data_IF_219357828918
#
_entry.id   IF_219357828918
#
_cell.length_a   1.000
_cell.length_b   1.000
_cell.length_c   1.000
_cell.angle_alpha   90.00
_cell.angle_beta   90.00
_cell.angle_gamma   90.00
#
_symmetry.space_group_name_H-M   'P 1'
#
loop_
_entity.id
_entity.type
_entity.pdbx_description
1 polymer ?
#
# COMPACT_ATOMS: atom_id res chain seq x y z
N UNK A 1 -16.35 -23.60 16.96
CA UNK A 1 -17.20 -24.81 17.57
C UNK A 1 -17.92 -26.33 16.41
N UNK A 2 -17.23 -26.89 16.30
CA UNK A 2 -17.40 -28.10 16.00
C UNK A 2 -18.16 -29.27 16.04
N UNK A 3 -19.33 -29.18 15.36
CA UNK A 3 -20.07 -30.45 15.66
C UNK A 3 -19.86 -31.60 15.04
N UNK A 4 -19.71 -32.76 15.94
CA UNK A 4 -19.66 -34.27 14.90
C UNK A 4 -21.34 -34.56 14.56
N UNK A 5 -21.51 -34.73 13.52
CA UNK A 5 -22.61 -35.56 13.32
C UNK A 5 -22.16 -37.42 12.83
N UNK A 6 -22.42 -38.12 13.27
CA UNK A 6 -22.58 -39.35 13.39
C UNK A 6 -23.88 -39.85 12.41
N UNK A 7 -23.33 -40.33 11.06
CA UNK A 7 -23.70 -40.71 10.09
C UNK A 7 -24.27 -42.67 9.85
N UNK A 8 -25.37 -43.21 9.85
CA UNK A 8 -25.66 -44.46 10.48
C UNK A 8 -26.47 -45.50 9.39
N UNK A 9 -26.42 -44.34 7.72
CA UNK A 9 -27.01 -45.77 6.68
C UNK A 9 -26.29 -45.36 5.41
N UNK A 10 -26.40 -45.98 4.25
CA UNK A 10 -26.38 -45.78 2.56
C UNK A 10 -27.63 -46.21 2.03
N UNK A 11 -27.71 -45.98 0.70
CA UNK A 11 -27.84 -44.67 1.22
C UNK A 11 -28.91 -43.70 1.46
N UNK A 12 -28.63 -42.71 2.16
CA UNK A 12 -29.62 -41.72 2.70
C UNK A 12 -29.56 -40.25 1.55
N UNK A 13 -31.19 -39.98 1.47
CA UNK A 13 -31.66 -38.53 0.83
C UNK A 13 -30.59 -37.21 1.64
N UNK A 14 -30.35 -36.80 1.54
CA UNK A 14 -29.36 -35.42 1.63
C UNK A 14 -30.20 -34.26 1.34
N UNK A 15 -30.83 -33.33 2.37
CA UNK A 15 -31.39 -32.34 1.84
C UNK A 15 -30.57 -31.47 2.46
N UNK A 16 -30.17 -30.04 2.08
CA UNK A 16 -29.98 -28.96 2.42
C UNK A 16 -31.07 -28.10 2.97
N UNK A 17 -30.98 -27.32 4.37
CA UNK A 17 -31.74 -26.56 4.74
C UNK A 17 -30.99 -25.63 5.16
N UNK A 18 -31.31 -24.35 4.51
CA UNK A 18 -31.22 -23.12 5.24
C UNK A 18 -29.59 -22.73 5.08
N UNK A 19 -28.73 -22.89 4.06
CA UNK A 19 -27.41 -23.06 3.86
C UNK A 19 -27.37 -21.61 3.06
N UNK A 20 -26.55 -20.86 3.14
CA UNK A 20 -25.62 -19.81 2.79
C UNK A 20 -24.55 -20.04 1.77
N UNK A 21 -24.15 -21.11 2.40
CA UNK A 21 -23.16 -21.46 1.06
C UNK A 21 -23.42 -23.06 0.14
N UNK A 22 -22.61 -22.46 -1.25
CA UNK A 22 -23.37 -23.09 -1.99
C UNK A 22 -22.20 -24.70 -1.82
N UNK A 23 -22.75 -25.79 -2.37
CA UNK A 23 -22.60 -27.36 -1.80
C UNK A 23 -22.17 -27.79 -3.30
N UNK A 24 -20.87 -27.75 -3.90
CA UNK A 24 -20.71 -28.47 -5.04
C UNK A 24 -20.03 -30.07 -4.78
N UNK A 25 -20.90 -31.07 -5.19
CA UNK A 25 -20.72 -32.24 -4.76
C UNK A 25 -20.81 -32.88 -3.08
N UNK A 26 -22.09 -33.37 -3.02
CA UNK A 26 -22.33 -34.18 -1.79
C UNK A 26 -22.08 -35.84 -2.60
N UNK A 27 -20.26 -36.18 -2.11
CA UNK A 27 -20.05 -38.10 -1.67
C UNK A 27 -20.64 -37.90 -0.76
N UNK A 28 -21.80 -39.16 -0.07
CA UNK A 28 -22.34 -39.13 1.23
C UNK A 28 -21.71 -40.80 1.23
N UNK A 29 -20.50 -41.10 1.61
CA UNK A 29 -19.92 -42.58 2.05
C UNK A 29 -19.96 -42.69 3.34
N UNK A 30 -20.31 -44.21 3.70
CA UNK A 30 -20.74 -44.09 5.63
C UNK A 30 -19.03 -43.07 6.11
N UNK A 31 -18.98 -42.17 6.81
CA UNK A 31 -17.96 -41.79 7.36
C UNK A 31 -18.44 -40.51 7.94
N UNK A 32 -17.59 -39.76 8.42
CA UNK A 32 -17.69 -38.25 9.37
C UNK A 32 -17.09 -37.49 8.24
N UNK A 33 -18.38 -36.26 8.09
CA UNK A 33 -18.29 -35.84 7.17
C UNK A 33 -17.95 -34.27 8.13
N UNK A 34 -16.82 -33.43 7.91
CA UNK A 34 -16.21 -32.19 8.76
C UNK A 34 -16.52 -31.31 7.59
N UNK A 35 -17.44 -30.69 7.93
CA UNK A 35 -17.86 -28.71 7.71
C UNK A 35 -17.10 -28.32 8.23
N UNK A 36 -16.07 -27.68 7.42
CA UNK A 36 -15.31 -26.17 7.55
C UNK A 36 -15.85 -25.37 7.12
N UNK A 37 -16.38 -24.64 7.71
CA UNK A 37 -16.98 -22.77 7.74
C UNK A 37 -15.14 -22.41 7.33
N UNK A 38 -15.05 -21.59 6.13
CA UNK A 38 -14.29 -20.46 6.01
C UNK A 38 -15.08 -19.18 6.73
N UNK A 39 -14.50 -18.92 7.74
CA UNK A 39 -14.39 -17.57 8.39
C UNK A 39 -13.63 -16.70 7.69
N UNK A 40 -14.39 -15.53 6.66
CA UNK A 40 -14.02 -14.57 5.53
C UNK A 40 -13.85 -13.43 6.07
N UNK A 41 -12.72 -12.43 5.99
CA UNK A 41 -12.34 -11.27 6.68
C UNK A 41 -11.90 -10.65 5.25
N UNK A 42 -11.44 -9.05 5.41
CA UNK A 42 -11.63 -8.31 4.68
C UNK A 42 -9.95 -7.66 4.98
N UNK A 43 -8.86 -7.47 4.14
CA UNK A 43 -7.87 -6.59 4.55
C UNK A 43 -8.32 -5.18 3.61
N UNK A 44 -8.62 -3.77 4.47
CA UNK A 44 -8.64 -2.50 3.31
C UNK A 44 -7.54 -1.38 3.89
N UNK A 45 -8.09 -0.40 3.16
CA UNK A 45 -6.85 0.25 3.86
C UNK A 45 -7.06 1.99 2.69
N UNK A 46 -5.90 2.97 2.89
CA UNK A 46 -5.97 4.42 2.56
C UNK A 46 -4.47 4.68 2.24
N UNK A 47 -4.05 5.03 1.25
CA UNK A 47 -3.01 5.38 0.63
C UNK A 47 -2.81 6.87 0.19
N UNK A 48 -2.57 7.64 1.38
CA UNK A 48 -2.41 9.43 1.02
C UNK A 48 -0.80 10.08 1.34
N UNK A 49 -1.33 11.36 0.82
CA UNK A 49 0.07 11.85 0.48
C UNK A 49 0.32 12.54 2.31
N UNK A 50 1.85 13.46 2.40
CA UNK A 50 1.78 13.44 3.87
C UNK A 50 0.93 14.77 4.30
N UNK A 51 0.42 15.21 3.09
CA UNK A 51 -0.50 16.70 3.61
C UNK A 51 -1.81 16.38 3.58
N UNK A 52 -2.32 14.85 3.70
CA UNK A 52 -3.39 14.52 3.71
C UNK A 52 -4.20 14.37 2.34
N UNK A 53 -3.61 14.71 1.80
CA UNK A 53 -4.54 14.48 0.09
C UNK A 53 -4.28 12.95 -0.39
N UNK A 54 -5.34 12.43 -0.94
CA UNK A 54 -5.25 10.99 -0.95
C UNK A 54 -4.02 10.96 -2.38
N UNK A 55 -3.91 9.66 -2.63
CA UNK A 55 -2.94 8.96 -3.53
C UNK A 55 -3.38 8.29 -4.66
N UNK A 56 -4.43 8.82 -5.54
CA UNK A 56 -4.56 7.78 -6.28
C UNK A 56 -4.40 6.99 -7.30
N UNK A 57 -4.97 5.81 -8.34
CA UNK A 57 -3.82 5.32 -9.02
C UNK A 57 -2.49 4.38 -8.48
N UNK A 58 -2.64 4.37 -7.22
CA UNK A 58 -0.78 3.04 -6.74
C UNK A 58 -1.76 1.79 -7.01
N UNK A 59 -0.62 1.22 -7.27
CA UNK A 59 -0.98 -0.21 -7.58
C UNK A 59 -0.45 -0.81 -6.10
N UNK A 60 -1.88 -1.61 -5.44
CA UNK A 60 -1.55 -2.58 -4.03
C UNK A 60 -1.75 -4.12 -4.45
N UNK A 61 -0.55 -4.47 -3.76
CA UNK A 61 -0.44 -6.06 -4.01
C UNK A 61 -0.73 -6.78 -2.61
N UNK A 62 -1.50 -8.10 -2.79
CA UNK A 62 -2.16 -8.93 -1.90
C UNK A 62 -0.78 -9.82 -2.40
N UNK A 63 -0.11 -10.85 -1.15
CA UNK A 63 0.18 -11.66 -1.30
C UNK A 63 0.00 -12.62 -0.03
N UNK A 64 0.41 -14.06 -0.30
CA UNK A 64 0.17 -14.55 1.12
C UNK A 64 -0.18 -16.19 1.15
N UNK A 65 -1.75 -16.36 1.63
CA UNK A 65 -2.22 -17.12 1.61
C UNK A 65 -3.16 -17.08 0.26
N UNK A 66 -3.41 -15.79 -0.13
CA UNK A 66 -3.89 -15.61 -1.31
C UNK A 66 -3.54 -14.47 -2.04
N UNK A 67 -3.63 -14.48 -2.91
CA UNK A 67 -2.70 -13.56 -3.96
C UNK A 67 -4.13 -12.84 -4.36
N UNK A 68 -3.48 -11.07 -4.66
CA UNK A 68 -4.49 -10.14 -5.19
C UNK A 68 -3.62 -8.88 -5.91
N UNK A 69 -4.68 -8.21 -6.78
CA UNK A 69 -4.29 -6.87 -7.12
C UNK A 69 -4.99 -5.82 -6.84
N UNK A 70 -5.07 -4.34 -6.51
CA UNK A 70 -5.77 -3.52 -6.58
C UNK A 70 -5.44 -2.41 -6.94
N UNK A 71 -5.98 -1.24 -7.30
CA UNK A 71 -5.27 0.03 -7.70
C UNK A 71 -6.16 1.21 -6.81
N UNK A 72 -5.54 1.77 -5.91
CA UNK A 72 -6.57 3.00 -5.51
C UNK A 72 -7.36 3.84 -6.16
N UNK A 73 -8.03 4.12 -5.19
CA UNK A 73 -9.42 4.92 -6.25
C UNK A 73 -9.20 6.16 -6.49
N UNK A 74 -10.18 7.34 -6.67
CA UNK A 74 -9.61 8.73 -6.47
C UNK A 74 -9.42 9.44 -5.02
N UNK A 75 -10.14 8.67 -4.27
CA UNK A 75 -9.82 9.12 -2.56
C UNK A 75 -8.51 8.36 -2.01
N UNK A 76 -7.61 7.35 -2.84
CA UNK A 76 -6.54 6.32 -2.35
C UNK A 76 -6.87 5.08 -1.40
N UNK A 77 -8.63 4.90 -1.95
CA UNK A 77 -8.48 3.71 -1.11
C UNK A 77 -9.07 2.48 -1.46
N UNK A 78 -8.24 1.32 -1.20
CA UNK A 78 -8.30 -0.18 -1.92
C UNK A 78 -8.96 -1.11 -0.72
N UNK A 79 -9.18 -2.71 -1.39
CA UNK A 79 -9.89 -3.79 -0.21
C UNK A 79 -9.56 -4.34 -1.09
N UNK A 80 -9.46 -5.95 -0.16
CA UNK A 80 -9.15 -7.00 -0.31
C UNK A 80 -10.38 -8.09 -0.04
N UNK A 81 -11.71 -8.01 0.04
CA UNK A 81 -12.34 -8.84 0.43
C UNK A 81 -12.50 -10.50 0.46
N UNK A 82 -12.66 -11.17 1.08
CA UNK A 82 -13.07 -12.17 1.03
C UNK A 82 -11.97 -13.45 1.60
N UNK A 83 -10.78 -12.79 2.42
CA UNK A 83 -10.02 -13.38 2.78
C UNK A 83 -9.84 -14.81 3.85
N UNK A 84 -9.38 -15.70 3.88
CA UNK A 84 -9.40 -16.94 4.45
C UNK A 84 -8.70 -16.31 5.82
N UNK A 85 -9.75 -16.06 7.09
CA UNK A 85 -8.73 -16.27 8.57
C UNK A 85 -7.75 -17.02 9.17
N UNK A 86 -7.19 -16.85 9.62
CA UNK A 86 -6.17 -17.56 10.81
C UNK A 86 -5.05 -17.52 9.68
N UNK A 87 -4.59 -16.56 8.54
CA UNK A 87 -3.70 -17.41 7.99
C UNK A 87 -2.74 -15.45 7.66
N UNK A 88 -1.58 -15.33 7.47
CA UNK A 88 -0.55 -14.48 6.95
C UNK A 88 -0.49 -13.89 5.84
N UNK A 89 -1.03 -12.42 5.45
CA UNK A 89 -1.18 -11.77 4.08
C UNK A 89 0.36 -10.92 4.60
N UNK A 90 0.40 -10.01 3.33
CA UNK A 90 1.58 -9.35 3.16
C UNK A 90 0.83 -8.14 1.73
N UNK A 91 0.94 -6.73 2.55
CA UNK A 91 0.13 -6.13 1.13
C UNK A 91 1.26 -4.97 1.04
N UNK A 92 1.77 -4.77 -0.06
CA UNK A 92 2.62 -4.16 -0.86
C UNK A 92 1.90 -3.30 -1.42
N UNK A 93 2.56 -1.59 -1.44
CA UNK A 93 1.98 -0.48 -2.48
C UNK A 93 2.94 -0.51 -3.06
N UNK A 94 2.78 -0.27 -4.29
CA UNK A 94 4.15 -0.33 -5.45
C UNK A 94 3.19 0.93 -6.59
N UNK A 95 4.25 1.49 -7.31
CA UNK A 95 4.24 1.75 -8.46
C UNK A 95 4.89 1.95 -9.74
N UNK A 96 4.08 1.18 -10.65
CA UNK A 96 4.79 0.99 -12.25
C UNK A 96 5.39 1.70 -12.90
N UNK A 97 5.04 3.13 -12.86
CA UNK A 97 5.57 4.55 -13.76
C UNK A 97 6.60 4.61 -13.45
N UNK A 98 6.39 6.02 -14.24
CA UNK A 98 7.64 6.69 -14.72
C UNK A 98 7.43 7.38 -13.55
N UNK A 99 8.64 8.43 -12.95
CA UNK A 99 8.84 9.41 -11.54
C UNK A 99 8.08 10.58 -11.79
N UNK A 100 8.44 11.44 -13.89
CA UNK A 100 7.78 12.24 -14.14
C UNK A 100 6.40 12.58 -13.59
N UNK A 101 6.23 14.04 -13.68
CA UNK A 101 5.43 14.30 -12.85
C UNK A 101 5.36 16.02 -12.97
N UNK A 102 3.72 16.66 -12.97
CA UNK A 102 3.61 18.02 -12.77
C UNK A 102 4.06 18.26 -11.48
N UNK A 103 4.18 17.41 -10.34
CA UNK A 103 4.19 17.62 -9.00
C UNK A 103 5.76 18.55 -9.19
N UNK A 104 7.03 17.75 -9.68
CA UNK A 104 8.03 18.21 -9.89
C UNK A 104 8.58 19.55 -10.50
N UNK A 105 8.70 20.20 -9.63
CA UNK A 105 8.74 21.54 -9.78
C UNK A 105 10.19 22.12 -9.77
N UNK A 106 10.31 23.44 -9.89
CA UNK A 106 11.76 24.37 -9.59
C UNK A 106 11.71 24.49 -8.54
N UNK A 107 10.24 24.61 -7.12
CA UNK A 107 10.17 25.14 -6.17
C UNK A 107 10.57 24.24 -5.32
N UNK A 108 10.33 22.56 -5.47
CA UNK A 108 11.12 21.65 -4.52
C UNK A 108 12.53 21.92 -5.04
N UNK A 109 13.20 21.49 -6.45
CA UNK A 109 14.71 22.74 -6.20
C UNK A 109 15.31 23.32 -5.38
N UNK A 110 14.34 24.51 -5.23
CA UNK A 110 14.47 25.50 -4.27
C UNK A 110 14.82 25.09 -2.61
N UNK A 111 14.02 24.14 -2.22
CA UNK A 111 13.04 23.76 -0.94
C UNK A 111 14.78 22.97 -0.48
N UNK A 112 15.46 21.88 -1.29
CA UNK A 112 16.39 21.19 -1.58
C UNK A 112 17.88 21.93 -1.56
N UNK A 113 17.51 22.71 -2.13
CA UNK A 113 18.66 23.30 -1.96
C UNK A 113 18.95 24.36 -0.80
N UNK A 114 17.95 24.77 -0.35
CA UNK A 114 17.78 25.81 0.99
C UNK A 114 18.10 24.60 2.23
N UNK A 115 18.12 23.62 1.65
CA UNK A 115 18.10 22.15 3.29
C UNK A 115 20.02 22.13 3.25
N UNK A 116 20.31 21.68 2.23
CA UNK A 116 21.48 21.79 1.63
C UNK A 116 22.58 22.90 2.34
N UNK A 117 22.29 24.41 2.33
CA UNK A 117 22.93 24.86 2.46
C UNK A 117 22.48 25.63 4.04
N UNK A 118 21.58 24.99 4.85
CA UNK A 118 21.32 25.47 6.01
C UNK A 118 20.93 26.14 6.42
N UNK A 119 19.77 27.08 5.47
CA UNK A 119 19.26 28.43 5.92
C UNK A 119 17.73 28.05 5.85
N UNK A 120 17.26 26.84 5.25
CA UNK A 120 15.60 26.46 5.58
C UNK A 120 15.83 24.80 5.63
N UNK A 121 16.49 24.03 6.58
CA UNK A 121 16.00 23.00 6.96
C UNK A 121 14.49 22.25 6.57
N UNK A 122 14.43 21.13 5.46
CA UNK A 122 13.18 20.57 6.03
C UNK A 122 12.66 19.84 6.77
N UNK A 123 11.17 20.33 7.45
CA UNK A 123 10.53 19.95 8.82
C UNK A 123 10.06 18.44 8.89
N UNK A 124 9.58 18.32 7.60
CA UNK A 124 8.84 16.67 7.63
C UNK A 124 9.63 15.74 7.27
N UNK A 125 9.51 14.92 8.08
CA UNK A 125 10.14 13.16 7.75
C UNK A 125 9.98 12.84 6.40
N UNK A 126 8.90 13.04 5.85
CA UNK A 126 8.42 12.93 4.42
C UNK A 126 8.94 13.73 3.38
N UNK A 127 9.82 15.11 3.74
CA UNK A 127 9.64 15.80 2.76
C UNK A 127 11.41 15.63 2.71
N UNK A 128 11.82 15.29 3.66
CA UNK A 128 13.90 14.79 3.65
C UNK A 128 13.40 13.40 3.19
N UNK A 129 13.02 11.97 3.25
CA UNK A 129 12.49 10.74 2.49
C UNK A 129 12.56 11.32 0.46
N UNK A 130 11.13 12.64 0.69
CA UNK A 130 11.48 12.35 -0.76
C UNK A 130 12.76 13.34 -1.24
N UNK A 131 13.21 14.49 -0.73
CA UNK A 131 14.32 14.67 -1.16
C UNK A 131 15.73 13.92 -1.47
N UNK A 132 15.98 12.32 -0.84
CA UNK A 132 16.69 11.48 -0.90
C UNK A 132 16.29 10.93 -2.45
N UNK A 133 17.04 11.28 -2.96
CA UNK A 133 16.85 10.63 -4.40
C UNK A 133 17.43 9.61 -5.41
N UNK A 134 18.84 9.27 -4.57
CA UNK A 134 19.49 8.10 -5.14
C UNK A 134 19.76 7.29 -3.79
N UNK A 135 18.25 7.27 -3.28
CA UNK A 135 18.20 6.34 -1.82
C UNK A 135 19.17 6.09 -0.82
N UNK A 136 20.33 7.32 -0.46
CA UNK A 136 21.41 7.22 -0.07
C UNK A 136 21.78 7.33 1.86
N UNK A 137 20.40 8.08 1.88
CA UNK A 137 20.53 8.31 3.36
C UNK A 137 20.49 9.92 3.78
N UNK A 138 21.12 10.42 2.93
CA UNK A 138 21.52 12.12 2.83
C UNK A 138 21.08 12.84 2.09
N UNK A 139 20.79 14.10 1.68
CA UNK A 139 20.28 14.89 0.65
C UNK A 139 21.72 15.48 0.39
N UNK A 140 22.47 15.61 -0.86
CA UNK A 140 23.22 16.25 -1.24
C UNK A 140 22.89 16.98 -2.15
N UNK A 141 24.14 17.70 -3.39
CA UNK A 141 23.91 18.19 -4.08
C UNK A 141 23.83 16.66 -5.97
N UNK A 142 23.87 15.96 -5.40
CA UNK A 142 23.77 14.81 -5.87
C UNK A 142 22.17 14.54 -6.30
N UNK A 143 21.27 14.51 -5.01
CA UNK A 143 19.59 14.65 -5.53
C UNK A 143 19.44 15.85 -5.78
N UNK A 144 19.76 16.78 -5.79
CA UNK A 144 19.32 18.26 -5.91
C UNK A 144 19.60 18.11 -8.03
N UNK A 145 20.80 17.41 -8.58
CA UNK A 145 20.92 16.97 -9.76
C UNK A 145 19.86 16.23 -10.10
N UNK A 146 19.97 15.01 -9.54
CA UNK A 146 18.62 13.78 -10.15
C UNK A 146 17.20 14.45 -10.02
N UNK A 147 16.90 14.98 -8.83
CA UNK A 147 15.73 15.75 -9.55
C UNK A 147 15.26 17.29 -10.57
N UNK A 148 16.62 17.64 -11.07
CA UNK A 148 16.60 18.38 -11.40
C UNK A 148 16.47 18.17 -13.20
N UNK A 149 17.17 16.79 -13.24
CA UNK A 149 17.28 16.08 -14.73
C UNK A 149 15.87 15.23 -15.03
N UNK A 150 14.85 14.81 -13.22
CA UNK A 150 13.81 14.30 -13.25
C UNK A 150 12.86 15.37 -13.95
N UNK A 151 13.04 16.28 -13.70
CA UNK A 151 12.13 17.76 -14.56
C UNK A 151 12.65 17.99 -15.95
N UNK A 152 13.39 17.85 -15.73
CA UNK A 152 14.04 18.36 -17.19
C UNK A 152 13.76 17.33 -18.15
N UNK A 153 13.34 15.85 -18.14
CA UNK A 153 13.16 14.88 -18.58
C UNK A 153 14.49 14.00 -18.91
N UNK A 154 15.47 14.16 -18.63
CA UNK A 154 16.32 13.85 -18.99
C UNK A 154 16.54 12.41 -18.11
N UNK A 155 15.77 12.41 -17.35
CA UNK A 155 16.04 10.19 -16.82
C UNK A 155 14.37 10.49 -16.60
N UNK A 156 13.65 9.11 -16.16
CA UNK A 156 12.36 8.89 -16.34
C UNK A 156 12.45 8.09 -14.71
N UNK A 157 13.38 7.64 -14.43
CA UNK A 157 13.68 6.65 -13.22
C UNK A 157 14.51 7.33 -12.39
N UNK A 158 14.72 7.35 -11.08
CA UNK A 158 15.93 7.35 -10.58
C UNK A 158 16.69 6.59 -10.41
N UNK A 159 18.03 6.28 -10.33
CA UNK A 159 19.27 5.38 -10.27
C UNK A 159 19.03 4.86 -8.44
N UNK A 160 18.51 3.78 -8.41
CA UNK A 160 18.95 2.99 -7.13
C UNK A 160 17.74 3.32 -6.22
N UNK A 161 16.66 3.84 -6.45
CA UNK A 161 15.86 4.48 -5.72
C UNK A 161 14.31 4.34 -6.43
N UNK A 162 12.92 4.06 -5.76
CA UNK A 162 11.30 4.10 -6.60
C UNK A 162 10.94 5.61 -6.63
N UNK A 163 10.15 5.68 -7.29
CA UNK A 163 9.54 6.64 -7.37
C UNK A 163 8.54 7.33 -6.74
N UNK A 164 8.02 6.35 -5.95
CA UNK A 164 7.36 6.04 -4.49
C UNK A 164 7.93 5.81 -3.60
N UNK A 165 8.02 6.00 -2.38
CA UNK A 165 8.34 5.19 -0.94
C UNK A 165 7.22 5.68 -0.01
N UNK A 166 6.60 3.96 0.56
CA UNK A 166 5.90 3.93 0.98
C UNK A 166 6.55 4.11 2.92
N UNK A 167 5.12 4.73 3.62
CA UNK A 167 5.63 4.33 5.16
C UNK A 167 4.07 4.33 5.44
N UNK A 168 3.63 3.23 6.92
CA UNK A 168 3.04 2.98 7.51
C UNK A 168 2.21 4.52 7.75
N UNK A 169 0.71 4.51 7.90
CA UNK A 169 0.65 5.88 8.26
C UNK A 169 0.40 6.30 10.02
N UNK A 170 0.27 5.11 10.49
CA UNK A 170 0.75 5.28 12.26
C UNK A 170 2.44 5.38 12.34
N UNK A 171 2.89 5.11 11.83
CA UNK A 171 4.76 5.21 11.53
C UNK A 171 5.48 6.45 12.39
N UNK A 172 5.64 6.26 13.62
CA UNK A 172 6.39 7.25 14.20
C UNK A 172 8.06 7.21 14.19
N UNK A 173 8.31 8.03 13.55
CA UNK A 173 9.92 8.49 13.14
C UNK A 173 10.24 8.57 14.43
N UNK A 174 11.60 7.70 14.92
CA UNK A 174 12.34 7.81 16.26
C UNK A 174 13.02 9.29 16.43
N UNK A 175 13.56 9.17 15.34
CA UNK A 175 14.40 11.01 14.90
C UNK A 175 13.53 11.48 13.36
N UNK A 176 12.05 12.81 14.02
CA UNK A 176 11.79 12.75 12.39
C UNK A 176 12.41 14.04 11.89
N UNK A 177 13.69 14.60 12.61
CA UNK A 177 14.57 15.07 11.54
C UNK A 177 15.66 14.52 11.00
N UNK A 178 15.95 13.17 10.82
CA UNK A 178 16.45 12.30 10.77
C UNK A 178 15.62 11.20 10.20
N UNK A 179 14.56 10.77 9.42
CA UNK A 179 13.87 9.43 9.04
C UNK A 179 14.74 8.29 8.80
N UNK A 180 15.89 8.17 8.33
CA UNK A 180 16.69 7.33 7.69
C UNK A 180 17.57 6.69 9.26
N UNK A 181 17.58 7.43 10.21
CA UNK A 181 17.99 6.85 11.51
C UNK A 181 17.66 5.35 11.83
N UNK A 182 16.43 4.95 11.32
CA UNK A 182 15.77 3.82 11.51
C UNK A 182 15.17 3.50 10.05
N UNK A 183 15.23 2.19 10.07
CA UNK A 183 14.58 1.86 8.57
C UNK A 183 13.21 1.59 8.75
N UNK A 184 12.39 1.59 7.99
CA UNK A 184 10.72 1.32 8.04
C UNK A 184 10.57 0.38 7.33
N UNK A 185 9.52 -0.22 7.55
CA UNK A 185 9.01 -1.51 6.63
C UNK A 185 7.90 -0.64 5.29
N UNK A 186 8.00 -0.88 4.37
CA UNK A 186 7.39 -0.73 2.98
C UNK A 186 6.22 -1.53 2.33
N UNK A 187 5.79 -2.08 3.50
CA UNK A 187 5.09 -3.35 3.24
C UNK A 187 4.18 -3.60 4.41
N UNK A 188 2.96 -3.80 4.43
CA UNK A 188 1.27 -4.26 5.29
C UNK A 188 1.74 -5.53 5.93
N UNK A 189 2.66 -6.09 6.75
CA UNK A 189 2.61 -7.68 7.29
C UNK A 189 1.37 -8.15 8.33
N UNK A 190 0.46 -8.93 7.90
CA UNK A 190 -0.52 -8.79 8.86
C UNK A 190 -0.56 -10.56 9.34
N UNK A 191 -0.36 -11.33 10.14
CA UNK A 191 -0.24 -12.28 10.53
C UNK A 191 -1.14 -12.72 11.31
N UNK A 192 -1.90 -13.71 11.15
CA UNK A 192 -2.76 -14.65 11.32
C UNK A 192 -4.33 -13.80 11.34
N UNK A 193 -4.41 -13.67 10.04
CA UNK A 193 -5.96 -12.44 10.07
C UNK A 193 -7.10 -13.32 10.97
N UNK A 194 -7.79 -11.69 11.43
CA UNK A 194 -8.53 -12.58 12.61
C UNK A 194 -9.65 -11.12 12.45
N UNK A 195 -10.63 -10.96 11.69
CA UNK A 195 -11.48 -10.42 11.07
C UNK A 195 -10.96 -8.89 10.14
N UNK A 196 -11.99 -8.69 10.16
CA UNK A 196 -11.37 -6.95 8.83
C UNK A 196 -10.29 -6.55 9.96
N UNK A 197 -8.97 -5.79 9.07
CA UNK A 197 -8.25 -5.21 9.12
C UNK A 197 -8.05 -3.76 8.01
N UNK A 198 -7.84 -3.01 8.81
CA UNK A 198 -7.59 -1.63 8.25
C UNK A 198 -5.50 -1.48 8.17
N UNK A 199 -5.18 -1.65 6.98
CA UNK A 199 -3.55 -1.21 6.90
C UNK A 199 -3.55 0.21 5.64
N UNK A 200 -2.83 1.50 6.66
CA UNK A 200 -3.05 2.53 5.68
C UNK A 200 -1.73 3.09 5.48
N UNK A 201 -1.13 3.84 4.26
CA UNK A 201 0.20 4.17 3.82
C UNK A 201 0.00 5.79 3.31
N UNK A 202 1.54 6.09 3.75
CA UNK A 202 1.85 7.58 3.79
C UNK A 202 2.60 7.13 2.56
N UNK A 203 1.86 7.77 0.98
CA UNK A 203 3.25 7.72 -0.46
C UNK A 203 3.70 8.83 -0.42
N UNK A 204 5.38 8.56 -0.49
CA UNK A 204 5.67 10.00 -0.42
C UNK A 204 6.72 9.57 -1.76
N UNK A 205 6.55 10.58 -2.72
CA UNK A 205 7.11 10.74 -4.17
C UNK A 205 8.45 11.52 -4.46
N UNK A 206 9.29 10.88 -4.38
CA UNK A 206 10.69 11.02 -4.58
C UNK A 206 11.04 12.71 -5.56
N UNK A 207 11.52 13.42 -5.17
CA UNK A 207 11.28 14.45 -5.56
C UNK A 207 10.59 15.39 -5.44
N UNK A 208 9.69 15.27 -4.87
CA UNK A 208 8.36 16.19 -4.37
C UNK A 208 8.60 16.39 -3.37
N UNK A 209 9.13 17.65 -2.52
CA UNK A 209 9.50 17.97 -1.67
C UNK A 209 8.66 19.07 -0.94
N UNK A 210 7.88 19.29 -1.89
CA UNK A 210 6.32 20.79 -1.18
C UNK A 210 5.55 19.66 -1.25
N UNK A 211 5.29 18.57 -1.59
CA UNK A 211 4.41 17.50 -1.35
C UNK A 211 2.70 18.39 -2.45
N UNK A 212 3.56 18.99 -3.20
CA UNK A 212 1.99 19.27 -4.40
C UNK A 212 0.60 17.82 -4.53
N UNK A 213 -0.59 18.45 -4.57
CA UNK A 213 -1.73 17.70 -5.25
C UNK A 213 -1.53 17.90 -6.43
N UNK A 214 -2.05 17.10 -7.41
CA UNK A 214 -1.85 17.16 -8.94
C UNK A 214 -3.67 17.59 -8.57
N UNK A 215 -3.96 18.60 -9.39
CA UNK A 215 -5.47 18.84 -9.36
C UNK A 215 -5.71 17.69 -10.48
N UNK A 216 -7.03 16.79 -10.14
CA UNK A 216 -7.60 16.03 -10.81
C UNK A 216 -8.60 16.90 -11.64
N UNK A 217 -8.69 16.44 -12.99
CA UNK A 217 -8.64 17.77 -13.87
C UNK A 217 -10.57 17.76 -14.01
N UNK A 218 -11.06 18.73 -13.69
CA UNK A 218 -12.09 19.13 -14.14
C UNK A 218 -12.09 18.77 -15.50
N UNK A 219 -12.86 17.91 -15.88
CA UNK A 219 -13.37 17.47 -17.01
C UNK A 219 -14.35 19.14 -17.05
N UNK A 220 -13.83 19.41 -18.74
CA UNK A 220 -14.34 20.49 -18.69
C UNK A 220 -16.23 19.96 -19.19
N UNK A 221 -17.14 20.15 -18.38
CA UNK A 221 -18.62 20.15 -18.78
C UNK A 221 -18.48 21.52 -20.07
N UNK A 222 -18.17 21.14 -21.45
CA UNK A 222 -18.61 21.98 -22.75
C UNK A 222 -19.75 20.64 -23.41
#
# INVERSE_FOLDING_TARGET
SSSLVEVNATPLPAEVVNSTMAVSGLNAQAGTVTVAGSVLASISGNISRANGAPAPNMEVVLSGNSNGQQITDNNGNYAFPGLDDGFDYTITPQWGGTCNSPCLTLYDLYLIQQHILGNMPLSSPYAIIAADANNSGSITSLDYSLVQSMILNDINLYPNNLCWRFVYADYIFPNPANPFFEAWPEVGNINNLAGDVQVDFIGVQVGDVSDCVESVGVSNLL
#
